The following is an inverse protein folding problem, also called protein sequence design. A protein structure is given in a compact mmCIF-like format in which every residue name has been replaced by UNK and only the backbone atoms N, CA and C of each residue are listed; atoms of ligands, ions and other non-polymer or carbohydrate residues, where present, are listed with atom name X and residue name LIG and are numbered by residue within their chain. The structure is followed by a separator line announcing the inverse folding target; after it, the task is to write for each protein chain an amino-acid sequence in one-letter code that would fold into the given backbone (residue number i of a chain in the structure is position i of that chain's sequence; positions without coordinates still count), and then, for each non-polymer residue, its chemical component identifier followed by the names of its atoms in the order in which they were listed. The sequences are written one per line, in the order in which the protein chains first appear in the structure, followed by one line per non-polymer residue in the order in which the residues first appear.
data_IF_792713778512
#
_entry.id   IF_792713778512
#
_cell.length_a   1.000
_cell.length_b   1.000
_cell.length_c   1.000
_cell.angle_alpha   90.00
_cell.angle_beta   90.00
_cell.angle_gamma   90.00
#
_symmetry.space_group_name_H-M   'P 1'
#
loop_
_entity.id
_entity.type
_entity.pdbx_description
1 polymer ?
#
# COMPACT_ATOMS: atom_id res chain seq x y z
N UNK A 1 -4.63 -11.23 12.70
CA UNK A 1 -4.27 -11.91 11.66
C UNK A 1 -2.78 -12.38 10.90
N UNK A 2 -2.97 -13.23 10.01
CA UNK A 2 -1.45 -13.75 9.55
C UNK A 2 -1.21 -12.51 8.07
N UNK A 3 -0.13 -12.42 7.70
CA UNK A 3 -0.16 -11.35 6.81
C UNK A 3 -0.38 -12.16 5.79
N UNK A 4 -1.38 -11.62 4.34
CA UNK A 4 -1.80 -12.28 3.04
C UNK A 4 -0.94 -11.69 2.15
N UNK A 5 -0.44 -12.35 1.15
CA UNK A 5 0.57 -12.13 0.07
C UNK A 5 -1.07 -11.79 -1.20
N UNK A 6 -0.26 -11.25 -2.03
CA UNK A 6 -1.44 -10.81 -3.23
C UNK A 6 -0.41 -11.02 -4.50
N UNK A 7 -1.02 -11.79 -5.18
CA UNK A 7 -0.52 -11.25 -6.86
C UNK A 7 -1.31 -10.40 -7.06
N UNK A 8 -0.44 -9.59 -7.92
CA UNK A 8 -1.18 -8.39 -8.51
C UNK A 8 -0.63 -8.02 -10.29
N UNK A 9 -0.32 -9.60 -10.76
CA UNK A 9 -0.19 -8.68 -12.13
C UNK A 9 1.81 -8.78 -12.37
N UNK A 10 1.85 -7.95 -12.58
CA UNK A 10 3.61 -7.27 -12.82
C UNK A 10 4.25 -7.41 -11.40
N UNK A 11 3.60 -6.99 -10.46
CA UNK A 11 3.50 -6.70 -8.82
C UNK A 11 3.41 -7.77 -7.85
N UNK A 12 4.06 -7.91 -6.78
CA UNK A 12 3.69 -8.74 -5.97
C UNK A 12 3.72 -8.26 -4.30
N UNK A 13 3.00 -8.73 -3.86
CA UNK A 13 2.34 -7.46 -2.45
C UNK A 13 2.42 -8.69 -1.23
N UNK A 14 3.63 -8.32 -0.43
CA UNK A 14 3.55 -9.09 0.54
C UNK A 14 3.67 -8.04 1.88
N UNK A 15 4.19 -8.82 2.99
CA UNK A 15 4.02 -7.94 4.39
C UNK A 15 6.00 -7.36 4.21
N UNK A 16 5.82 -6.11 4.73
CA UNK A 16 7.30 -5.38 4.86
C UNK A 16 8.23 -6.61 5.87
N UNK A 17 9.58 -7.00 5.32
CA UNK A 17 10.20 -7.70 5.70
C UNK A 17 11.66 -7.16 5.80
N UNK A 18 12.29 -7.28 7.08
CA UNK A 18 13.74 -7.17 7.45
C UNK A 18 14.44 -8.13 8.32
N UNK A 19 14.79 -9.09 7.43
CA UNK A 19 15.40 -10.65 7.88
C UNK A 19 16.47 -11.04 6.84
N UNK A 20 17.16 -12.08 7.39
CA UNK A 20 18.40 -12.39 6.29
C UNK A 20 18.53 -12.48 5.20
N UNK A 21 17.00 -12.41 4.10
CA UNK A 21 16.99 -12.90 2.52
C UNK A 21 16.96 -11.64 2.20
N UNK A 22 15.19 -10.73 2.81
CA UNK A 22 15.45 -9.26 2.46
C UNK A 22 14.92 -8.34 2.98
N UNK A 23 15.72 -7.70 2.74
CA UNK A 23 16.14 -5.95 3.50
C UNK A 23 15.43 -5.04 2.70
N UNK A 24 14.03 -4.38 3.35
CA UNK A 24 13.33 -3.33 2.60
C UNK A 24 13.58 -2.23 2.99
N UNK A 25 13.77 -2.28 3.71
CA UNK A 25 14.29 -0.98 4.33
C UNK A 25 15.65 0.26 3.25
N UNK A 26 16.11 -0.94 2.62
CA UNK A 26 17.38 0.08 1.76
C UNK A 26 16.45 0.54 0.63
N UNK A 27 15.42 -0.22 -0.24
CA UNK A 27 14.54 0.53 -1.69
C UNK A 27 13.83 1.33 -1.25
N UNK A 28 13.33 1.41 0.38
CA UNK A 28 12.29 2.78 1.09
C UNK A 28 12.87 3.80 1.50
N UNK A 29 14.20 3.39 1.95
CA UNK A 29 15.38 4.80 2.29
C UNK A 29 15.74 5.16 1.14
N UNK A 30 16.42 4.39 -0.20
CA UNK A 30 16.28 5.15 -1.52
C UNK A 30 15.23 5.46 -2.19
N UNK A 31 14.04 4.91 -2.00
CA UNK A 31 12.89 5.87 -2.62
C UNK A 31 12.93 7.28 -1.69
N UNK A 32 13.35 7.52 -0.52
CA UNK A 32 12.91 8.05 0.04
C UNK A 32 11.78 8.48 0.83
N UNK A 33 11.11 7.06 1.48
CA UNK A 33 9.89 6.82 1.61
C UNK A 33 10.75 7.08 3.28
N UNK A 34 11.65 6.83 3.81
CA UNK A 34 12.57 7.04 5.31
C UNK A 34 13.64 7.68 5.14
N UNK A 35 13.98 8.44 6.26
CA UNK A 35 14.95 9.40 6.31
C UNK A 35 16.52 8.55 6.63
N UNK A 36 16.45 7.29 6.81
CA UNK A 36 17.40 5.94 7.33
C UNK A 36 16.83 4.71 7.76
N UNK A 37 17.78 3.85 7.70
CA UNK A 37 17.24 2.35 7.48
C UNK A 37 16.80 2.18 9.27
N UNK A 38 16.94 3.27 10.33
CA UNK A 38 16.13 2.73 11.51
C UNK A 38 15.24 3.34 11.84
N UNK A 39 14.79 4.24 11.18
CA UNK A 39 13.31 4.65 10.72
C UNK A 39 12.16 4.17 9.72
N UNK A 40 12.62 3.14 9.48
CA UNK A 40 12.49 2.22 8.20
C UNK A 40 12.20 1.00 9.13
N UNK A 41 12.91 0.52 9.96
CA UNK A 41 13.08 -0.90 10.18
C UNK A 41 11.84 -0.72 11.56
N UNK A 42 12.25 0.75 12.28
CA UNK A 42 11.05 0.80 13.32
C UNK A 42 9.48 0.81 12.23
N UNK A 43 9.05 1.43 11.49
CA UNK A 43 8.02 1.34 10.25
C UNK A 43 7.51 -0.09 10.23
N UNK A 44 8.81 -0.90 9.71
CA UNK A 44 8.74 -2.39 9.09
C UNK A 44 7.63 -3.48 10.50
N UNK A 45 8.60 -2.80 11.77
CA UNK A 45 8.23 -3.78 12.97
C UNK A 45 6.93 -3.38 13.23
N UNK A 46 6.55 -2.32 13.20
CA UNK A 46 5.25 -1.85 14.15
C UNK A 46 4.15 -2.15 12.60
N UNK A 47 4.61 -2.18 11.44
CA UNK A 47 3.85 -2.79 10.67
C UNK A 47 3.33 -4.27 10.71
N UNK A 48 4.39 -5.14 10.85
CA UNK A 48 4.24 -6.32 11.28
C UNK A 48 2.88 -6.84 12.52
N UNK A 49 3.39 -6.10 13.20
CA UNK A 49 2.26 -5.97 14.65
C UNK A 49 1.00 -5.75 14.90
N UNK A 50 0.61 -4.99 13.37
CA UNK A 50 -0.60 -3.95 13.06
C UNK A 50 -1.39 -5.48 12.11
N UNK A 51 -0.47 -6.06 12.01
CA UNK A 51 -0.92 -7.62 11.13
C UNK A 51 -1.86 -8.27 11.86
N UNK A 52 -0.98 -8.66 13.41
CA UNK A 52 -1.38 -9.44 14.55
C UNK A 52 -2.64 -8.93 15.12
N UNK A 53 -2.73 -7.45 15.62
CA UNK A 53 -3.77 -6.61 16.19
C UNK A 53 -4.82 -6.68 15.60
N UNK A 54 -4.60 -6.70 14.03
CA UNK A 54 -6.09 -6.30 12.66
C UNK A 54 -6.28 -4.77 12.85
N UNK A 55 -5.07 -3.99 13.48
CA UNK A 55 -5.24 -2.34 13.05
C UNK A 55 -5.44 -2.21 11.87
N UNK A 56 -4.37 -2.42 11.04
CA UNK A 56 -4.11 -2.48 9.29
C UNK A 56 -3.18 -3.50 8.98
N UNK A 57 -3.85 -3.63 7.19
CA UNK A 57 -2.92 -4.53 6.81
C UNK A 57 -2.05 -3.78 5.42
N UNK A 58 -0.58 -4.19 5.39
CA UNK A 58 -0.04 -3.37 4.61
C UNK A 58 1.07 -4.27 4.25
N UNK A 59 1.85 -4.01 2.74
CA UNK A 59 2.03 -4.70 1.55
C UNK A 59 3.44 -3.35 1.50
N UNK A 60 4.82 -4.26 1.00
CA UNK A 60 5.23 -4.24 0.50
C UNK A 60 4.75 -4.27 -1.17
N UNK A 61 5.20 -2.85 -2.40
CA UNK A 61 4.84 -3.43 -3.70
C UNK A 61 5.85 -4.00 -4.08
N UNK A 62 6.45 -5.24 -4.60
CA UNK A 62 7.37 -5.71 -5.05
C UNK A 62 7.31 -5.90 -6.32
N UNK A 63 8.22 -5.29 -7.08
CA UNK A 63 8.73 -6.09 -8.60
C UNK A 63 8.53 -7.37 -9.05
N UNK A 64 8.11 -8.34 -9.25
CA UNK A 64 7.92 -9.71 -9.47
C UNK A 64 9.40 -10.02 -10.05
N UNK A 65 10.11 -9.64 -11.23
CA UNK A 65 11.08 -9.97 -11.39
C UNK A 65 12.31 -9.82 -10.83
N UNK A 66 12.67 -8.76 -9.63
CA UNK A 66 13.91 -8.37 -8.92
C UNK A 66 13.12 -8.89 -7.38
N UNK A 67 12.05 -8.65 -7.19
CA UNK A 67 11.58 -8.70 -5.91
C UNK A 67 11.62 -7.68 -5.21
N UNK A 68 12.28 -6.43 -5.38
CA UNK A 68 12.66 -5.21 -4.81
C UNK A 68 11.49 -4.20 -4.71
N UNK A 69 11.33 -4.06 -3.50
CA UNK A 69 10.04 -3.11 -2.86
C UNK A 69 10.09 -1.81 -3.62
N UNK A 70 9.24 -1.57 -5.05
CA UNK A 70 8.96 -0.35 -5.64
C UNK A 70 7.75 0.34 -4.89
N UNK A 71 7.04 0.19 -3.77
CA UNK A 71 6.01 1.00 -3.38
C UNK A 71 5.65 0.63 -1.73
N UNK A 72 4.81 1.23 -1.69
CA UNK A 72 4.02 0.48 0.01
C UNK A 72 2.22 0.81 -0.22
N UNK A 73 2.10 0.01 -0.34
CA UNK A 73 0.01 -0.13 0.35
C UNK A 73 -0.17 -0.32 1.42
N UNK A 74 -1.36 0.24 2.29
CA UNK A 74 -2.06 -0.36 3.18
C UNK A 74 -3.30 0.11 3.62
N UNK A 75 -4.17 -0.50 4.14
CA UNK A 75 -5.79 -0.74 4.44
C UNK A 75 -5.70 -0.95 5.57
N UNK A 76 -6.46 0.20 6.38
CA UNK A 76 -6.92 -0.05 7.32
C UNK A 76 -8.17 -0.55 8.17
N UNK A 77 -8.39 -1.29 9.49
CA UNK A 77 -9.65 -1.89 9.63
C UNK A 77 -10.83 -1.32 9.59
N UNK A 78 -10.45 0.39 9.56
CA UNK A 78 -11.51 1.54 9.36
C UNK A 78 -11.90 1.71 7.53
N UNK A 79 -10.79 1.09 7.28
CA UNK A 79 -10.76 0.89 5.30
C UNK A 79 -10.68 2.37 4.97
N UNK A 80 -9.18 2.43 5.15
CA UNK A 80 -8.79 4.01 4.78
C UNK A 80 -7.27 3.78 4.04
N UNK A 81 -7.18 3.52 2.99
CA UNK A 81 -6.23 3.09 2.26
C UNK A 81 -5.04 4.29 1.73
N UNK A 82 -3.79 3.97 1.80
CA UNK A 82 -3.06 4.75 1.29
C UNK A 82 -2.01 4.02 0.85
N UNK A 83 -1.28 4.72 -0.19
CA UNK A 83 -0.27 3.94 -1.41
C UNK A 83 0.97 5.28 -1.28
N UNK A 84 2.08 4.97 -1.71
CA UNK A 84 3.25 5.69 -1.75
C UNK A 84 4.04 4.42 -2.88
N UNK A 85 4.56 5.17 -4.16
CA UNK A 85 5.63 4.69 -4.81
C UNK A 85 6.68 5.18 -5.02
N UNK A 86 8.05 5.02 -5.52
CA UNK A 86 9.19 5.48 -5.06
C UNK A 86 9.01 6.40 -6.73
N UNK A 87 9.63 7.82 -6.34
CA UNK A 87 9.56 8.85 -7.02
C UNK A 87 10.11 8.75 -8.81
N UNK A 88 10.91 7.50 -8.89
CA UNK A 88 11.47 7.55 -10.26
C UNK A 88 10.75 6.17 -11.26
N UNK A 89 9.69 5.64 -10.03
CA UNK A 89 8.81 4.75 -10.50
C UNK A 89 7.41 5.51 -11.01
N UNK A 90 7.39 6.64 -10.69
CA UNK A 90 5.60 7.10 -10.81
C UNK A 90 5.11 7.28 -12.63
N UNK A 91 4.41 7.15 -12.53
CA UNK A 91 3.88 7.31 -14.14
C UNK A 91 3.88 5.95 -14.55
N UNK A 92 4.26 5.08 -13.70
CA UNK A 92 4.45 3.41 -14.55
C UNK A 92 2.99 2.62 -14.27
N UNK A 93 2.00 2.96 -13.17
CA UNK A 93 0.81 2.36 -13.13
C UNK A 93 0.89 1.47 -11.81
N UNK A 94 1.59 1.84 -11.22
CA UNK A 94 2.46 0.81 -10.22
C UNK A 94 1.06 0.77 -9.02
N UNK A 95 0.75 1.99 -8.64
CA UNK A 95 0.18 2.72 -7.37
C UNK A 95 -1.47 2.19 -8.03
N UNK A 96 -1.87 2.26 -8.98
CA UNK A 96 -3.29 1.91 -9.42
C UNK A 96 -3.41 0.16 -9.62
N UNK A 97 -2.27 -0.67 -10.44
CA UNK A 97 -2.21 -1.82 -10.02
C UNK A 97 -2.47 -2.00 -8.21
N UNK A 98 -1.53 -2.02 -7.54
CA UNK A 98 -1.40 -2.48 -5.47
C UNK A 98 -2.87 -1.95 -5.17
N UNK A 99 -2.98 -0.63 -5.48
CA UNK A 99 -4.43 -0.28 -4.94
C UNK A 99 -5.50 -1.10 -5.46
N UNK A 100 -5.55 -1.43 -6.74
CA UNK A 100 -6.92 -2.08 -7.30
C UNK A 100 -6.68 -3.66 -6.66
N UNK A 101 -5.74 -3.98 -6.38
CA UNK A 101 -5.37 -5.42 -6.04
C UNK A 101 -5.99 -5.92 -4.37
N UNK A 102 -5.49 -4.24 -3.36
CA UNK A 102 -6.05 -4.22 -2.16
C UNK A 102 -7.49 -3.78 -2.18
N UNK A 103 -7.60 -2.96 -2.95
CA UNK A 103 -9.62 -2.92 -3.09
C UNK A 103 -10.04 -4.52 -3.01
N UNK A 104 -9.99 -5.34 -3.66
CA UNK A 104 -10.68 -6.44 -3.98
C UNK A 104 -10.22 -6.94 -2.99
N UNK A 105 -8.95 -6.76 -1.75
CA UNK A 105 -8.93 -7.77 -0.81
C UNK A 105 -9.59 -7.10 0.37
N UNK A 106 -9.76 -6.09 0.58
CA UNK A 106 -10.46 -5.28 1.26
C UNK A 106 -12.13 -5.61 0.85
N UNK A 107 -12.71 -5.39 0.30
CA UNK A 107 -14.04 -5.81 -0.15
C UNK A 107 -14.56 -7.65 -0.65
N UNK A 108 -13.25 -8.06 -0.25
CA UNK A 108 -13.46 -9.71 -0.97
C UNK A 108 -13.30 -10.25 0.55
N UNK A 109 -12.19 -9.92 1.05
CA UNK A 109 -11.76 -10.72 2.29
C UNK A 109 -12.59 -10.08 3.70
N UNK A 110 -11.59 -8.48 3.68
CA UNK A 110 -12.25 -7.88 5.03
C UNK A 110 -13.67 -7.66 5.23
N UNK A 111 -14.72 -7.95 4.19
CA UNK A 111 -15.90 -7.65 3.76
C UNK A 111 -16.15 -6.07 4.24
N UNK A 112 -15.54 -5.00 3.53
CA UNK A 112 -15.81 -3.70 3.91
C UNK A 112 -16.59 -3.39 3.01
N UNK A 113 -17.87 -2.40 3.66
CA UNK A 113 -18.74 -1.66 2.77
C UNK A 113 -18.34 -0.90 1.94
N UNK A 114 -17.01 -0.01 2.03
CA UNK A 114 -16.78 1.03 1.83
C UNK A 114 -14.88 0.97 2.22
N UNK A 115 -14.36 1.51 0.98
CA UNK A 115 -12.99 1.75 1.06
C UNK A 115 -12.58 3.60 0.94
N UNK A 116 -11.89 4.29 1.76
CA UNK A 116 -11.38 5.67 1.96
C UNK A 116 -10.16 6.00 1.29
N UNK A 117 -9.85 7.37 0.45
CA UNK A 117 -8.24 7.70 0.34
C UNK A 117 -8.28 8.99 0.58
N UNK A 118 -7.31 9.73 1.13
CA UNK A 118 -7.08 11.36 0.64
C UNK A 118 -6.04 11.56 -0.27
N UNK A 119 -6.29 11.87 -1.43
CA UNK A 119 -5.51 11.48 -2.40
C UNK A 119 -4.30 13.19 -1.72
N UNK A 120 -3.15 13.00 -1.93
CA UNK A 120 -2.34 14.57 -1.13
C UNK A 120 -2.10 15.23 -2.58
N UNK A 121 -2.18 14.96 -3.78
CA UNK A 121 -1.92 15.45 -4.84
C UNK A 121 -2.58 15.01 -6.67
N UNK A 122 -2.46 15.71 -7.44
CA UNK A 122 -3.45 15.46 -8.85
C UNK A 122 -2.90 13.90 -9.13
N UNK A 123 -1.69 13.76 -8.99
CA UNK A 123 -1.42 12.43 -9.40
C UNK A 123 -2.16 11.12 -8.59
N UNK A 124 -1.80 11.05 -7.68
CA UNK A 124 -2.93 10.73 -6.64
C UNK A 124 -4.13 10.48 -6.25
N UNK A 125 -4.93 11.69 -7.34
CA UNK A 125 -6.14 11.93 -7.40
C UNK A 125 -6.10 11.06 -8.95
N UNK A 126 -5.85 11.34 -9.77
CA UNK A 126 -6.29 10.32 -11.25
C UNK A 126 -6.07 8.58 -10.93
N UNK A 127 -5.11 8.00 -9.73
CA UNK A 127 -5.17 6.78 -9.37
C UNK A 127 -6.09 6.49 -8.75
N UNK A 128 -7.21 7.34 -7.77
CA UNK A 128 -8.35 7.21 -7.29
C UNK A 128 -9.16 7.18 -8.03
N UNK A 129 -8.77 8.18 -9.02
CA UNK A 129 -10.34 8.14 -10.09
C UNK A 129 -10.19 6.50 -10.90
N UNK A 130 -9.22 5.85 -11.30
CA UNK A 130 -8.93 4.55 -12.18
C UNK A 130 -9.24 3.76 -11.13
N UNK A 131 -9.12 4.10 -9.66
CA UNK A 131 -9.03 3.01 -8.78
C UNK A 131 -11.24 3.08 -8.33
N UNK A 132 -11.71 3.44 -8.73
CA UNK A 132 -12.91 3.54 -9.03
C UNK A 132 -13.84 4.61 -7.78
N UNK A 133 -12.66 5.33 -7.15
CA UNK A 133 -12.85 6.11 -5.99
C UNK A 133 -13.76 7.39 -6.57
N UNK A 134 -14.73 8.06 -5.83
CA UNK A 134 -15.69 9.38 -5.91
C UNK A 134 -15.18 10.40 -5.37
N UNK A 135 -15.05 11.47 -5.23
CA UNK A 135 -14.55 12.30 -4.01
C UNK A 135 -16.11 12.86 -3.37
N UNK A 136 -15.68 12.50 -2.59
CA UNK A 136 -17.04 12.52 -1.08
C UNK A 136 -17.18 14.19 -0.39
N UNK A 137 -18.30 14.53 0.25
CA UNK A 137 -18.26 15.25 1.37
C UNK A 137 -17.72 14.71 2.54
N UNK A 138 -16.90 15.25 3.53
CA UNK A 138 -17.09 16.52 3.51
C UNK A 138 -15.43 16.52 2.36
N UNK A 139 -14.73 17.96 1.68
CA UNK A 139 -14.13 17.62 0.62
C UNK A 139 -12.48 17.02 1.24
N UNK A 140 -11.73 16.31 0.21
CA UNK A 140 -10.34 16.43 -0.09
C UNK A 140 -10.81 14.42 0.98
N UNK A 141 -11.97 14.02 1.04
CA UNK A 141 -12.17 12.21 1.74
C UNK A 141 -12.99 12.07 0.39
N UNK A 142 -12.16 10.70 -0.28
CA UNK A 142 -12.14 10.29 -1.87
C UNK A 142 -13.14 8.82 -1.04
N UNK A 143 -14.35 8.26 -1.28
CA UNK A 143 -14.92 7.58 -1.16
C UNK A 143 -15.30 6.30 -2.36
N UNK A 144 -15.22 5.07 -2.07
CA UNK A 144 -15.45 3.58 -3.15
C UNK A 144 -15.83 2.48 -2.22
N UNK A 145 -17.47 2.53 -2.74
CA UNK A 145 -18.45 1.29 -2.34
C UNK A 145 -18.04 0.10 -2.94
N UNK A 146 -18.64 -0.66 -2.29
CA UNK A 146 -18.39 -2.01 -2.39
C UNK A 146 -18.84 -2.33 -4.43
#
# INVERSE_FOLDING_TARGET
MEAVEINAGEFYLRQLRVDDRIDDRVALVDGGLFPDLATAGAHIAARADQWHTEESCSWAVCDQLTGTAVGVVALTRAGELTCWTTPDLRGKGIATHAASAVLRFGFGFLDLSAITARPPDEPARRVAVKCGFTAGSPPGVWTRLR
#
